data_IF_837150576581
#
_entry.id   IF_837150576581
#
_cell.length_a   1.000
_cell.length_b   1.000
_cell.length_c   1.000
_cell.angle_alpha   90.00
_cell.angle_beta   90.00
_cell.angle_gamma   90.00
#
_symmetry.space_group_name_H-M   'P 1'
#
loop_
_entity.id
_entity.type
_entity.pdbx_description
1 polymer ?
#
# COMPACT_ATOMS: atom_id res chain seq x y z
N UNK A 1 -46.36 0.56 -37.38
CA UNK A 1 -44.90 1.44 -37.84
C UNK A 1 -44.02 1.60 -37.08
N UNK A 2 -42.81 1.91 -36.99
CA UNK A 2 -41.30 2.34 -36.16
C UNK A 2 -41.75 2.59 -34.22
N UNK A 3 -40.78 1.53 -34.36
CA UNK A 3 -39.77 1.42 -32.46
C UNK A 3 -39.07 0.95 -32.68
N UNK A 4 -37.79 1.65 -33.64
CA UNK A 4 -36.48 1.40 -33.10
C UNK A 4 -35.13 1.91 -32.53
N UNK A 5 -36.11 2.98 -32.23
CA UNK A 5 -34.89 4.35 -31.93
C UNK A 5 -34.93 4.72 -30.40
N UNK A 6 -35.91 4.06 -29.03
CA UNK A 6 -35.35 4.01 -28.10
C UNK A 6 -34.72 3.00 -27.46
N UNK A 7 -33.71 2.16 -28.14
CA UNK A 7 -33.23 0.85 -27.85
C UNK A 7 -31.51 1.45 -27.77
N UNK A 8 -31.40 2.46 -28.67
CA UNK A 8 -30.08 3.00 -29.11
C UNK A 8 -29.46 4.15 -28.24
N UNK A 9 -30.53 4.61 -28.02
CA UNK A 9 -30.52 5.89 -26.96
C UNK A 9 -29.79 5.02 -25.61
N UNK A 10 -30.95 4.20 -24.88
CA UNK A 10 -30.23 3.27 -24.05
C UNK A 10 -28.76 3.09 -23.42
N UNK A 11 -28.70 2.50 -24.70
CA UNK A 11 -27.17 1.80 -24.99
C UNK A 11 -26.33 3.01 -24.58
N UNK A 12 -26.36 3.86 -25.67
CA UNK A 12 -25.44 4.78 -25.50
C UNK A 12 -25.46 5.53 -24.02
N UNK A 13 -26.17 6.08 -23.65
CA UNK A 13 -26.55 6.37 -22.30
C UNK A 13 -25.36 5.32 -21.50
N UNK A 14 -25.70 3.85 -21.18
CA UNK A 14 -25.25 3.09 -20.56
C UNK A 14 -23.91 3.01 -20.24
N UNK A 15 -23.11 3.25 -22.31
CA UNK A 15 -21.64 3.00 -22.75
C UNK A 15 -20.57 4.68 -21.98
N UNK A 16 -22.02 5.48 -21.83
CA UNK A 16 -20.89 7.20 -21.57
C UNK A 16 -21.26 6.69 -19.82
N UNK A 17 -22.51 6.40 -19.19
CA UNK A 17 -22.25 6.15 -18.08
C UNK A 17 -21.10 5.29 -17.57
N UNK A 18 -20.93 4.04 -17.86
CA UNK A 18 -19.61 3.12 -17.72
C UNK A 18 -18.02 3.61 -18.38
N UNK A 19 -18.22 4.80 -19.19
CA UNK A 19 -17.05 5.68 -20.08
C UNK A 19 -16.78 6.89 -18.20
N UNK A 20 -18.11 7.32 -17.84
CA UNK A 20 -17.85 7.89 -16.68
C UNK A 20 -17.41 7.74 -15.18
N UNK A 21 -18.14 6.16 -15.41
CA UNK A 21 -18.11 5.75 -14.06
C UNK A 21 -16.03 5.25 -14.00
N UNK A 22 -15.98 4.69 -15.14
CA UNK A 22 -14.40 4.16 -15.53
C UNK A 22 -13.55 5.39 -15.40
N UNK A 23 -13.56 6.87 -15.74
CA UNK A 23 -12.92 7.83 -15.89
C UNK A 23 -12.72 8.57 -14.30
N UNK A 24 -13.79 8.30 -13.43
CA UNK A 24 -13.76 8.55 -11.73
C UNK A 24 -13.21 7.46 -10.93
N UNK A 25 -12.26 6.65 -11.35
CA UNK A 25 -11.87 5.81 -10.76
C UNK A 25 -10.31 6.27 -11.12
N UNK A 26 -10.03 6.99 -11.71
CA UNK A 26 -8.20 7.16 -11.69
C UNK A 26 -7.51 8.40 -10.84
N UNK A 27 -7.99 7.85 -9.51
CA UNK A 27 -7.35 8.47 -8.54
C UNK A 27 -5.94 8.79 -8.91
N UNK A 28 -5.31 9.71 -9.07
CA UNK A 28 -4.23 10.70 -9.45
C UNK A 28 -3.34 10.65 -8.37
N UNK A 29 -2.63 9.52 -8.14
CA UNK A 29 -1.68 9.53 -6.62
C UNK A 29 -0.84 11.15 -6.87
N UNK A 30 -1.18 11.72 -5.68
CA UNK A 30 -0.69 12.72 -5.48
C UNK A 30 0.69 12.68 -5.35
N UNK A 31 1.57 13.80 -5.76
CA UNK A 31 2.98 12.74 -5.42
C UNK A 31 3.84 14.19 -4.01
N UNK A 32 2.74 13.20 -2.77
CA UNK A 32 3.15 13.55 -1.49
C UNK A 32 4.77 13.36 -1.18
N UNK A 33 5.37 12.67 -1.50
CA UNK A 33 7.05 12.43 -1.48
C UNK A 33 7.69 13.37 -1.80
N UNK A 34 6.77 14.23 -2.87
CA UNK A 34 7.89 15.82 -2.82
C UNK A 34 6.95 17.00 -2.25
N UNK A 35 6.28 16.57 -1.45
CA UNK A 35 5.06 18.15 -0.60
C UNK A 35 5.35 17.70 1.03
N UNK A 36 6.54 18.39 1.15
CA UNK A 36 6.72 18.94 2.79
C UNK A 36 5.45 19.18 4.17
N UNK A 37 4.40 19.66 3.06
CA UNK A 37 3.11 19.71 3.96
C UNK A 37 2.09 18.56 4.37
N UNK A 38 2.51 17.26 3.38
CA UNK A 38 1.79 16.28 3.41
C UNK A 38 2.97 15.22 4.34
N UNK A 39 2.98 14.98 5.55
CA UNK A 39 3.53 14.01 6.18
C UNK A 39 2.80 12.58 6.22
N UNK A 40 1.70 12.02 5.69
CA UNK A 40 0.89 11.66 6.62
C UNK A 40 -0.86 11.34 5.78
N UNK A 41 -1.34 10.87 5.28
CA UNK A 41 -2.73 10.96 4.98
C UNK A 41 -3.10 9.57 5.29
N UNK A 42 -4.53 9.70 6.67
CA UNK A 42 -5.64 8.52 6.85
C UNK A 42 -4.35 7.76 7.74
N UNK A 43 -3.09 8.39 8.44
CA UNK A 43 -2.70 7.04 9.59
C UNK A 43 -3.27 7.32 10.45
N UNK A 44 -3.35 6.68 11.48
CA UNK A 44 -3.46 6.48 12.91
C UNK A 44 -2.84 7.25 13.95
N UNK A 45 -2.83 7.85 14.48
CA UNK A 45 -2.32 8.80 15.70
C UNK A 45 -0.97 8.22 16.41
N UNK A 46 0.19 8.23 16.95
CA UNK A 46 1.25 7.56 16.90
C UNK A 46 0.77 7.04 18.32
N UNK A 47 0.77 5.45 18.94
CA UNK A 47 0.31 5.32 20.23
C UNK A 47 1.40 4.46 20.58
N UNK A 48 1.42 4.48 21.89
CA UNK A 48 2.32 2.61 22.37
C UNK A 48 1.83 1.05 21.96
N UNK A 49 2.76 0.51 21.73
CA UNK A 49 2.53 -0.63 20.81
C UNK A 49 1.88 -2.08 21.76
N UNK A 50 1.17 -2.30 22.02
CA UNK A 50 0.68 -3.59 22.10
C UNK A 50 -0.20 -4.45 21.48
N UNK A 51 -0.20 -5.99 22.02
CA UNK A 51 -1.22 -6.76 21.34
C UNK A 51 -2.38 -6.79 22.44
N UNK A 52 -3.50 -7.59 21.35
CA UNK A 52 -4.38 -7.70 22.68
C UNK A 52 -4.68 -9.54 22.40
N UNK A 53 -5.05 -10.15 23.80
CA UNK A 53 -4.83 -11.55 23.86
C UNK A 53 -6.17 -11.71 24.43
N UNK A 54 -6.30 -12.66 24.26
CA UNK A 54 -8.00 -13.69 24.62
C UNK A 54 -7.79 -13.91 26.05
N UNK A 55 -6.73 -14.02 27.07
CA UNK A 55 -6.25 -14.34 27.86
C UNK A 55 -5.45 -13.86 28.75
N UNK A 56 -5.03 -13.72 29.82
CA UNK A 56 -4.19 -13.42 30.91
C UNK A 56 -3.31 -13.84 30.32
N UNK A 57 -3.24 -15.17 30.57
CA UNK A 57 -2.26 -16.33 30.67
C UNK A 57 -1.26 -16.04 28.95
N UNK A 58 -2.21 -15.99 28.20
CA UNK A 58 -1.63 -15.25 26.67
C UNK A 58 -0.65 -14.14 26.73
N UNK A 59 -1.40 -13.56 27.48
CA UNK A 59 -0.67 -12.28 27.73
C UNK A 59 0.63 -11.83 27.90
N UNK A 60 0.72 -13.42 29.62
CA UNK A 60 1.93 -13.42 30.10
C UNK A 60 2.95 -13.77 29.01
N UNK A 61 2.48 -15.14 28.30
CA UNK A 61 3.29 -15.43 27.02
C UNK A 61 4.17 -14.31 26.11
N UNK A 62 3.37 -13.32 25.98
CA UNK A 62 3.67 -12.22 25.03
C UNK A 62 4.53 -12.50 23.62
N UNK A 63 3.45 -13.66 23.10
CA UNK A 63 4.06 -14.11 21.99
C UNK A 63 2.35 -13.40 21.29
N UNK A 64 2.28 -12.83 20.27
CA UNK A 64 1.28 -12.18 19.22
C UNK A 64 0.94 -13.25 18.80
N UNK A 65 1.90 -14.35 17.87
CA UNK A 65 1.56 -15.48 17.22
C UNK A 65 0.27 -16.62 17.79
N UNK A 66 0.68 -16.55 19.25
CA UNK A 66 -0.79 -16.78 19.71
C UNK A 66 -2.29 -16.17 19.70
N UNK A 67 -1.50 -15.23 19.57
CA UNK A 67 -3.37 -14.34 19.49
C UNK A 67 -4.14 -14.59 18.33
N UNK A 68 -5.61 -15.14 18.39
CA UNK A 68 -6.38 -14.85 17.14
C UNK A 68 -6.84 -13.64 16.68
N UNK A 69 -6.45 -12.58 17.29
CA UNK A 69 -6.70 -11.07 17.22
C UNK A 69 -5.39 -10.55 16.26
N UNK A 70 -4.19 -11.30 15.89
CA UNK A 70 -3.13 -10.72 15.59
C UNK A 70 -2.45 -11.78 14.12
N UNK A 71 -2.65 -10.86 13.08
CA UNK A 71 -2.43 -12.15 11.79
C UNK A 71 -0.92 -11.51 11.12
N UNK A 72 -0.04 -12.23 11.13
CA UNK A 72 1.06 -11.91 10.37
C UNK A 72 1.07 -11.62 9.18
N UNK A 73 1.64 -10.71 8.29
CA UNK A 73 1.52 -10.15 7.00
C UNK A 73 2.81 -10.51 6.35
N UNK A 74 4.18 -11.10 6.94
CA UNK A 74 5.31 -11.06 6.50
C UNK A 74 5.53 -12.43 6.08
N UNK A 75 6.85 -12.55 5.39
CA UNK A 75 6.92 -13.61 4.50
C UNK A 75 7.28 -13.23 3.07
N UNK A 76 6.38 -14.07 2.54
CA UNK A 76 6.86 -13.79 0.60
C UNK A 76 5.57 -12.52 0.41
N UNK A 77 6.06 -12.25 -0.42
CA UNK A 77 5.12 -11.06 -1.27
C UNK A 77 5.64 -10.80 -2.69
N UNK A 78 4.46 -10.57 -3.60
CA UNK A 78 4.61 -10.11 -4.78
C UNK A 78 5.16 -8.48 -5.42
N UNK A 79 6.49 -8.11 -6.11
CA UNK A 79 7.41 -7.48 -6.05
C UNK A 79 7.87 -7.08 -7.28
N UNK A 80 7.30 -5.88 -7.48
CA UNK A 80 7.87 -4.92 -8.62
C UNK A 80 9.04 -3.99 -8.50
N UNK A 81 10.18 -4.09 -9.33
CA UNK A 81 11.27 -3.08 -9.07
C UNK A 81 11.11 -2.08 -10.00
N UNK A 82 10.99 -0.74 -9.82
CA UNK A 82 11.04 0.75 -11.13
C UNK A 82 12.13 1.30 -10.67
N UNK A 83 13.26 1.21 -11.73
CA UNK A 83 14.36 2.95 -11.61
C UNK A 83 13.71 4.24 -10.56
N UNK A 84 12.70 4.43 -11.70
CA UNK A 84 12.11 5.91 -11.15
C UNK A 84 10.49 5.78 -10.93
N UNK A 85 9.97 6.74 -10.85
CA UNK A 85 8.53 6.97 -10.31
C UNK A 85 7.54 6.82 -11.81
N UNK A 86 8.42 6.72 -12.72
CA UNK A 86 7.89 6.96 -14.34
C UNK A 86 6.87 5.43 -14.96
N UNK A 87 8.21 4.42 -14.20
CA UNK A 87 8.15 3.03 -14.18
C UNK A 87 7.49 2.64 -13.21
N UNK A 88 6.79 2.68 -12.44
CA UNK A 88 5.95 2.09 -11.81
C UNK A 88 4.44 1.52 -12.58
N UNK A 89 4.40 -0.22 -12.36
CA UNK A 89 3.56 -0.25 -13.18
C UNK A 89 1.67 0.85 -12.48
N UNK A 90 1.21 0.76 -13.53
CA UNK A 90 0.15 1.60 -13.62
C UNK A 90 -1.16 1.15 -13.08
N UNK A 91 -1.74 1.14 -11.86
CA UNK A 91 -3.14 0.55 -11.35
C UNK A 91 -2.84 -0.63 -10.90
N UNK A 92 -1.57 -1.25 -10.31
CA UNK A 92 -1.13 -2.82 -10.10
C UNK A 92 -1.71 -2.94 -8.46
N UNK A 93 -2.50 -1.61 -7.96
CA UNK A 93 -3.22 -1.65 -6.90
C UNK A 93 -5.02 -2.44 -7.02
N UNK A 94 -5.35 -2.60 -8.42
CA UNK A 94 -6.23 -2.66 -8.61
C UNK A 94 -6.78 -4.34 -8.74
N UNK A 95 -7.64 -4.67 -8.24
CA UNK A 95 -8.29 -6.42 -7.35
C UNK A 95 -8.13 -6.85 -9.00
N UNK A 96 -8.37 -6.85 -9.94
CA UNK A 96 -8.04 -7.29 -11.28
C UNK A 96 -6.79 -7.36 -12.06
N UNK A 97 -5.69 -7.01 -11.22
CA UNK A 97 -4.29 -6.56 -11.86
C UNK A 97 -3.54 -7.70 -11.59
N UNK A 98 -3.08 -8.46 -12.30
CA UNK A 98 -2.41 -9.82 -12.22
C UNK A 98 -0.86 -9.48 -12.29
N UNK A 99 -0.63 -10.06 -10.58
CA UNK A 99 0.97 -9.90 -10.23
C UNK A 99 1.60 -11.47 -10.52
N UNK A 100 1.12 -12.29 -11.14
CA UNK A 100 1.70 -13.94 -11.32
C UNK A 100 3.09 -13.85 -11.72
N UNK A 101 3.22 -12.68 -12.88
CA UNK A 101 4.79 -12.83 -13.41
C UNK A 101 5.64 -11.72 -12.78
N UNK A 102 5.47 -11.24 -11.53
CA UNK A 102 6.39 -10.22 -10.56
C UNK A 102 7.37 -11.35 -9.71
N UNK A 103 8.30 -10.46 -9.21
CA UNK A 103 8.94 -11.13 -8.59
C UNK A 103 8.77 -12.06 -7.04
N UNK A 104 9.35 -12.51 -6.36
CA UNK A 104 8.80 -12.70 -5.09
C UNK A 104 10.11 -11.72 -4.18
N UNK A 105 9.65 -11.52 -3.00
CA UNK A 105 10.54 -10.55 -2.13
C UNK A 105 10.08 -11.60 -0.56
N UNK A 106 10.91 -11.23 -0.13
CA UNK A 106 10.89 -11.91 1.79
C UNK A 106 10.74 -10.09 2.31
N UNK A 107 9.70 -10.08 3.24
CA UNK A 107 9.26 -8.71 3.88
C UNK A 107 9.41 -9.64 5.37
N UNK A 108 9.86 -8.26 6.53
CA UNK A 108 10.72 -7.53 6.02
C UNK A 108 12.10 -7.95 5.57
N UNK A 109 12.41 -6.83 4.89
CA UNK A 109 13.81 -7.00 4.50
C UNK A 109 14.17 -5.40 3.83
N UNK A 110 15.43 -5.34 3.17
CA UNK A 110 15.66 -4.67 2.18
C UNK A 110 15.91 -5.07 0.80
N UNK A 111 15.31 -4.36 -0.17
CA UNK A 111 15.40 -4.96 -1.54
C UNK A 111 16.70 -4.60 -2.16
N UNK A 112 18.07 -3.89 -1.76
CA UNK A 112 18.90 -4.11 -2.09
C UNK A 112 19.47 -5.18 -1.52
N UNK A 113 19.10 -6.45 -0.37
CA UNK A 113 20.38 -7.47 -0.18
C UNK A 113 19.41 -8.30 -0.68
N UNK A 114 18.14 -8.20 -1.24
CA UNK A 114 17.67 -9.05 -2.57
C UNK A 114 17.71 -8.93 -3.87
N UNK A 115 18.77 -8.21 -4.05
CA UNK A 115 19.42 -8.24 -5.69
C UNK A 115 19.28 -6.95 -6.28
N UNK A 116 17.97 -6.41 -5.92
CA UNK A 116 17.64 -4.83 -6.43
C UNK A 116 18.24 -3.39 -6.08
N UNK A 117 18.73 -2.88 -6.94
CA UNK A 117 19.71 -1.93 -6.67
C UNK A 117 21.07 -2.48 -6.04
N UNK A 118 21.41 -0.86 -5.25
CA UNK A 118 22.53 -0.82 -4.88
C UNK A 118 22.56 -0.14 -3.04
N UNK A 119 23.02 -0.67 -1.89
CA UNK A 119 22.64 0.03 -0.89
C UNK A 119 23.60 1.11 -0.89
N UNK A 120 22.91 2.33 -0.64
CA UNK A 120 23.59 3.20 -0.62
C UNK A 120 23.93 4.11 1.05
N UNK A 121 25.12 4.40 1.62
CA UNK A 121 25.16 5.07 3.05
C UNK A 121 25.10 6.72 2.73
N UNK A 122 24.46 7.20 3.24
CA UNK A 122 23.64 8.35 3.93
C UNK A 122 24.02 9.22 5.24
N UNK A 123 25.22 8.68 6.06
CA UNK A 123 25.23 9.42 7.14
C UNK A 123 26.60 10.29 6.82
N UNK A 124 26.96 10.73 5.86
CA UNK A 124 28.22 12.18 5.32
C UNK A 124 27.34 12.79 4.56
N UNK A 125 26.50 12.50 3.41
CA UNK A 125 26.78 12.97 2.23
C UNK A 125 24.81 12.76 1.60
N UNK A 126 24.48 13.32 1.14
CA UNK A 126 23.41 13.28 0.13
C UNK A 126 23.72 12.41 -1.31
N UNK A 127 23.54 11.60 -1.70
CA UNK A 127 23.89 10.48 -2.92
C UNK A 127 23.49 11.71 -4.46
N UNK A 128 22.66 13.02 -4.16
CA UNK A 128 22.61 13.88 -4.86
C UNK A 128 22.86 15.08 -4.72
N UNK A 129 22.39 16.00 -5.49
CA UNK A 129 22.54 16.93 -5.49
C UNK A 129 21.40 17.69 -4.70
N UNK A 130 21.30 18.10 -3.53
CA UNK A 130 19.66 18.43 -2.69
C UNK A 130 19.01 19.79 -3.27
N UNK A 131 17.77 19.82 -3.60
CA UNK A 131 16.79 20.63 -4.17
C UNK A 131 15.33 20.11 -3.64
N UNK A 132 15.62 20.66 -2.19
CA UNK A 132 13.95 20.64 -1.41
C UNK A 132 13.08 21.14 -2.19
N UNK A 133 11.77 20.84 -2.04
CA UNK A 133 11.48 19.55 -1.28
C UNK A 133 11.43 18.15 -2.61
N UNK A 134 12.50 18.66 -3.69
CA UNK A 134 12.15 17.60 -4.70
C UNK A 134 13.10 16.66 -5.16
N UNK A 135 12.86 15.38 -4.72
CA UNK A 135 14.01 14.42 -5.38
C UNK A 135 13.96 14.11 -6.53
N UNK A 136 15.36 14.19 -6.76
CA UNK A 136 16.30 13.35 -7.69
C UNK A 136 15.46 12.68 -8.64
N UNK A 137 14.49 12.29 -9.56
CA UNK A 137 13.59 11.56 -10.37
C UNK A 137 14.07 10.27 -10.45
N UNK A 138 15.01 10.71 -11.32
CA UNK A 138 16.13 9.27 -12.09
C UNK A 138 16.29 8.51 -10.81
N UNK A 139 17.04 9.34 -9.43
CA UNK A 139 17.31 8.18 -8.10
C UNK A 139 16.65 7.69 -7.50
N UNK A 140 15.24 8.19 -7.52
CA UNK A 140 14.19 7.72 -6.76
C UNK A 140 13.69 6.35 -7.29
N UNK A 141 13.94 5.23 -6.98
CA UNK A 141 13.75 4.04 -6.72
C UNK A 141 12.72 3.51 -6.77
N UNK A 142 11.09 2.81 -6.90
CA UNK A 142 10.44 2.48 -6.41
C UNK A 142 10.09 0.82 -6.37
N UNK A 143 9.90 0.43 -5.12
CA UNK A 143 9.38 -0.99 -4.84
C UNK A 143 7.57 -0.76 -4.97
N UNK A 144 7.25 -1.46 -5.93
CA UNK A 144 5.57 -2.01 -5.88
C UNK A 144 5.57 -3.48 -5.25
N UNK A 145 4.43 -3.81 -4.66
CA UNK A 145 4.18 -4.78 -3.37
C UNK A 145 3.26 -5.60 -3.30
N UNK A 146 2.80 -6.61 -4.06
CA UNK A 146 1.43 -6.81 -3.29
C UNK A 146 1.47 -8.24 -2.47
N UNK A 147 0.61 -8.58 -1.79
CA UNK A 147 -0.34 -9.80 -0.86
C UNK A 147 -1.42 -9.46 -0.80
N UNK A 148 -1.75 -10.81 -1.11
CA UNK A 148 -2.95 -11.60 -0.78
C UNK A 148 -3.01 -12.34 0.96
N UNK A 149 -3.93 -12.14 1.14
CA UNK A 149 -4.28 -13.27 2.47
C UNK A 149 -5.52 -13.16 2.34
N UNK A 150 -6.23 -13.95 3.74
CA UNK A 150 -7.09 -14.36 4.19
C UNK A 150 -7.64 -13.96 5.22
N UNK A 151 -9.31 -12.97 5.85
CA UNK A 151 -10.01 -12.68 7.02
C UNK A 151 -10.53 -13.91 7.18
N UNK A 152 -11.07 -14.42 8.20
CA UNK A 152 -11.89 -15.29 8.36
C UNK A 152 -13.52 -14.57 8.95
N UNK A 153 -14.65 -15.37 9.69
CA UNK A 153 -15.48 -14.77 9.80
C UNK A 153 -15.69 -13.86 11.73
N UNK A 154 -14.38 -14.82 12.20
CA UNK A 154 -13.93 -14.28 13.65
C UNK A 154 -13.38 -12.94 13.70
N UNK A 155 -13.12 -12.42 12.43
CA UNK A 155 -12.54 -10.75 12.60
C UNK A 155 -13.84 -9.80 12.32
N UNK A 156 -14.89 -10.37 11.76
CA UNK A 156 -16.36 -9.81 11.66
C UNK A 156 -16.47 -8.52 13.26
N UNK A 157 -17.27 -7.72 13.04
CA UNK A 157 -17.76 -6.74 14.24
C UNK A 157 -16.22 -6.15 15.15
N UNK A 158 -15.12 -6.32 14.30
CA UNK A 158 -14.14 -5.57 15.44
C UNK A 158 -13.47 -4.77 14.51
N UNK A 159 -12.64 -3.90 15.29
CA UNK A 159 -11.72 -2.94 14.45
C UNK A 159 -10.67 -3.52 13.63
N UNK A 160 -10.33 -3.03 12.73
CA UNK A 160 -9.34 -4.08 11.94
C UNK A 160 -8.10 -2.86 11.62
N UNK A 161 -6.68 -2.94 11.91
CA UNK A 161 -5.84 -2.12 11.87
C UNK A 161 -4.90 -2.92 11.12
N UNK A 162 -3.99 -2.12 9.94
CA UNK A 162 -2.91 -2.82 9.51
C UNK A 162 -1.80 -1.97 9.50
N UNK A 163 -0.98 -2.41 10.33
CA UNK A 163 0.35 -1.97 10.67
C UNK A 163 1.27 -2.20 10.33
N UNK A 164 1.95 -1.31 9.44
CA UNK A 164 3.94 -1.44 9.36
C UNK A 164 4.91 -0.73 10.27
N UNK A 165 5.68 -1.77 10.58
CA UNK A 165 6.75 -1.69 11.69
C UNK A 165 7.45 -0.42 11.34
N UNK A 166 7.87 -0.17 9.97
CA UNK A 166 8.97 0.91 9.56
C UNK A 166 8.98 -0.09 8.49
N UNK A 167 8.98 1.48 7.19
CA UNK A 167 9.22 1.58 5.47
C UNK A 167 9.93 2.60 5.37
N UNK A 168 10.60 2.63 4.51
CA UNK A 168 11.73 3.93 4.12
C UNK A 168 11.08 3.96 2.75
N UNK A 169 11.66 5.31 2.24
CA UNK A 169 11.32 6.10 3.04
C UNK A 169 10.00 6.68 2.76
N UNK A 170 9.11 6.91 1.71
CA UNK A 170 7.60 7.05 2.02
C UNK A 170 7.03 5.75 0.70
N UNK A 171 5.55 5.72 1.50
CA UNK A 171 4.96 4.57 0.82
C UNK A 171 3.41 4.83 1.04
N UNK A 172 2.69 4.58 -0.09
CA UNK A 172 1.37 4.31 0.20
C UNK A 172 0.82 3.18 -0.12
N UNK A 173 -0.94 2.81 0.56
CA UNK A 173 -1.20 1.61 0.79
C UNK A 173 -2.97 1.87 0.24
N UNK A 174 -2.69 0.40 -0.82
CA UNK A 174 -4.62 0.13 -0.74
C UNK A 174 -4.56 -1.30 -0.63
N UNK A 175 -5.77 -1.52 0.21
CA UNK A 175 -6.49 -2.50 0.37
C UNK A 175 -7.56 -2.70 -1.14
N UNK A 176 -7.90 -4.37 -1.65
CA UNK A 176 -8.60 -4.30 -2.45
C UNK A 176 -9.70 -3.47 -3.28
N UNK A 177 -8.12 -2.88 -4.25
CA UNK A 177 -8.47 -1.01 -4.88
C UNK A 177 -8.36 0.37 -4.48
N UNK A 178 -8.87 0.45 -2.77
CA UNK A 178 -9.22 1.00 -2.38
C UNK A 178 -8.17 1.83 -1.55
N UNK A 179 -7.48 3.22 -2.13
CA UNK A 179 -6.66 4.03 -1.45
C UNK A 179 -6.86 3.74 -0.15
N UNK A 180 -6.11 3.50 1.31
CA UNK A 180 -5.74 3.45 2.45
C UNK A 180 -5.23 4.68 2.76
N UNK A 181 -4.08 5.00 2.54
CA UNK A 181 -3.44 5.79 3.21
C UNK A 181 -1.57 6.05 2.51
N UNK A 182 -1.24 6.71 3.06
CA UNK A 182 0.22 7.42 2.64
C UNK A 182 1.05 8.09 4.34
N UNK A 183 1.87 7.75 4.41
CA UNK A 183 3.09 7.62 5.53
C UNK A 183 4.51 8.14 4.75
N UNK A 184 5.04 8.75 6.12
CA UNK A 184 6.54 9.10 5.86
C UNK A 184 7.28 8.99 6.97
N UNK A 185 8.65 8.39 7.18
CA UNK A 185 9.16 8.18 8.41
C UNK A 185 9.48 7.00 8.62
N UNK A 186 10.92 6.50 8.02
CA UNK A 186 11.39 5.43 7.97
C UNK A 186 11.61 4.45 8.82
N UNK A 187 11.70 5.30 10.30
CA UNK A 187 12.05 4.20 11.42
C UNK A 187 10.74 4.20 12.59
N UNK A 188 9.80 4.75 12.23
CA UNK A 188 8.66 5.06 12.70
C UNK A 188 7.37 3.88 12.01
N UNK A 189 6.59 3.72 13.41
CA UNK A 189 5.50 2.91 12.72
C UNK A 189 4.61 3.20 11.54
N UNK A 190 3.45 2.84 11.08
CA UNK A 190 2.46 3.40 10.28
C UNK A 190 1.29 2.33 10.93
N UNK A 191 0.45 2.82 10.97
CA UNK A 191 -1.13 2.22 11.31
C UNK A 191 -2.15 2.94 10.46
N UNK A 192 -2.93 2.27 9.61
CA UNK A 192 -4.36 2.89 9.56
C UNK A 192 -5.44 1.27 9.35
N UNK A 193 -6.53 2.13 9.72
CA UNK A 193 -8.11 1.62 10.08
C UNK A 193 -8.62 0.85 8.34
N UNK A 194 -8.47 -0.31 8.86
CA UNK A 194 -9.24 -0.87 7.29
C UNK A 194 -10.13 -1.55 7.67
N UNK A 195 -11.18 -1.93 8.68
CA UNK A 195 -12.28 -2.04 9.15
C UNK A 195 -13.13 -2.02 8.17
N UNK A 196 -13.64 -0.93 7.27
CA UNK A 196 -14.59 -1.10 6.32
C UNK A 196 -13.86 -1.11 4.46
N UNK A 197 -12.73 -1.71 4.99
CA UNK A 197 -12.58 -2.31 3.58
C UNK A 197 -11.82 -3.66 3.58
N UNK A 198 -11.66 -4.57 4.05
CA UNK A 198 -11.84 -5.71 4.45
C UNK A 198 -12.96 -6.40 3.97
N UNK A 199 -12.76 -7.59 3.43
CA UNK A 199 -13.71 -8.34 2.93
C UNK A 199 -13.29 -10.17 3.58
N UNK A 200 -14.25 -10.78 4.01
CA UNK A 200 -14.08 -12.52 4.10
C UNK A 200 -13.57 -12.57 3.04
N UNK A 201 -12.51 -13.75 3.45
CA UNK A 201 -12.42 -14.57 2.46
C UNK A 201 -10.44 -13.79 2.20
N UNK A 202 -10.33 -13.68 0.75
CA UNK A 202 -9.08 -13.22 -0.10
C UNK A 202 -9.41 -11.59 0.11
N UNK A 203 -8.15 -10.83 0.31
CA UNK A 203 -8.16 -9.40 0.61
C UNK A 203 -6.53 -9.47 -0.06
N UNK A 204 -6.50 -8.27 -0.88
CA UNK A 204 -5.53 -7.56 -1.87
C UNK A 204 -4.58 -6.39 -1.28
N UNK A 205 -3.57 -7.02 -0.32
CA UNK A 205 -2.73 -5.66 -0.13
C UNK A 205 -2.07 -5.13 -1.12
N UNK A 206 -2.04 -4.08 -1.50
CA UNK A 206 -1.07 -3.25 -2.64
C UNK A 206 -0.23 -2.04 -2.12
N UNK A 207 1.16 -2.40 -2.11
CA UNK A 207 1.94 -0.94 -1.55
C UNK A 207 2.86 -0.18 -2.36
N UNK A 208 2.90 0.81 -2.14
CA UNK A 208 3.97 1.71 -3.27
C UNK A 208 5.09 2.18 -2.57
N UNK A 209 6.39 1.71 -2.40
CA UNK A 209 7.49 2.49 -1.35
C UNK A 209 8.47 3.01 -2.65
N UNK A 210 8.58 4.01 -2.14
CA UNK A 210 9.58 5.25 -2.60
C UNK A 210 10.68 5.42 -1.61
N UNK A 211 11.99 5.17 -2.30
CA UNK A 211 13.26 5.00 -1.67
C UNK A 211 13.77 6.67 -1.36
N UNK A 212 13.31 7.86 -1.59
CA UNK A 212 13.04 8.81 -1.06
C UNK A 212 12.37 9.79 -1.31
N UNK A 213 12.01 10.74 -0.09
CA UNK A 213 11.00 11.61 0.05
C UNK A 213 11.64 12.88 0.34
N UNK A 214 11.09 13.92 0.96
CA UNK A 214 11.25 15.19 1.07
C UNK A 214 11.47 15.51 2.37
N UNK A 215 11.85 14.36 3.38
CA UNK A 215 12.18 14.23 4.43
C UNK A 215 13.53 13.84 4.96
#
# INVERSE_FOLDING_TARGET
MNKPILVGGLLIIFIIAMIILNKATDMKVEKYWEDPTVFQVNREEPRAHFFPFESEELAFENDPAKSKYFQSLNGTWKFHFAKNPDKTPKRFYQSSYSVKDWDDITVPGHWEMQGYSVPIYLDEEYPFKPDPPKVPFRYNAVGSYVKTFELDETWNSRDIFIRFGGVRSAFYVWLNGNFIGYSQGSKTPAEFNITNLVQNGENKLAVEVYRFSDG
#
